data_IF_368879037746
#
_entry.id   IF_368879037746
#
_cell.length_a   1.000
_cell.length_b   1.000
_cell.length_c   1.000
_cell.angle_alpha   90.00
_cell.angle_beta   90.00
_cell.angle_gamma   90.00
#
_symmetry.space_group_name_H-M   'P 1'
#
loop_
_entity.id
_entity.type
_entity.pdbx_description
1 polymer ?
#
# COMPACT_ATOMS: atom_id res chain seq x y z
N UNK A 1 -58.33 -0.76 23.35
CA UNK A 1 -58.13 0.56 23.44
C UNK A 1 -56.65 1.13 22.78
N UNK A 2 -56.27 0.89 21.39
CA UNK A 2 -55.31 1.34 20.52
C UNK A 2 -54.59 2.80 21.15
N UNK A 3 -53.86 2.70 21.66
CA UNK A 3 -53.54 4.40 21.68
C UNK A 3 -52.02 4.64 19.94
N UNK A 4 -53.08 5.23 18.83
CA UNK A 4 -51.94 5.27 17.70
C UNK A 4 -50.46 6.30 18.30
N UNK A 5 -50.04 5.48 18.36
CA UNK A 5 -48.40 6.11 18.40
C UNK A 5 -48.68 7.28 17.00
N UNK A 6 -48.60 8.58 17.68
CA UNK A 6 -48.29 9.79 16.73
C UNK A 6 -47.19 9.71 16.43
N UNK A 7 -46.55 9.36 15.29
CA UNK A 7 -45.15 9.27 14.92
C UNK A 7 -44.97 10.89 15.37
N UNK A 8 -43.80 11.62 16.14
CA UNK A 8 -43.55 12.70 16.09
C UNK A 8 -42.72 13.17 14.88
N UNK A 9 -43.67 13.89 14.04
CA UNK A 9 -42.52 14.72 13.19
C UNK A 9 -42.29 15.75 13.70
N UNK A 10 -41.14 15.73 13.96
CA UNK A 10 -40.21 16.72 14.48
C UNK A 10 -39.61 17.52 12.88
N UNK A 11 -39.97 18.68 12.13
CA UNK A 11 -39.32 18.98 11.07
C UNK A 11 -37.88 19.34 11.60
N UNK A 12 -37.35 19.63 12.90
CA UNK A 12 -36.05 20.19 13.06
C UNK A 12 -34.79 19.12 12.51
N UNK A 13 -35.45 17.70 12.46
CA UNK A 13 -34.46 16.92 12.39
C UNK A 13 -33.63 16.70 10.66
N UNK A 14 -34.42 17.52 9.92
CA UNK A 14 -34.07 18.18 8.06
C UNK A 14 -33.35 19.19 7.94
N UNK A 15 -33.29 19.89 9.24
CA UNK A 15 -32.27 20.97 8.74
C UNK A 15 -30.91 20.75 9.35
N UNK A 16 -30.03 21.63 8.69
CA UNK A 16 -28.47 21.65 9.32
C UNK A 16 -27.96 23.24 9.16
N UNK A 17 -27.00 23.78 9.76
CA UNK A 17 -26.80 24.88 10.12
C UNK A 17 -25.55 25.01 9.09
N UNK A 18 -25.28 26.18 8.27
CA UNK A 18 -23.88 26.23 7.57
C UNK A 18 -23.14 25.62 8.50
N UNK A 19 -22.62 26.04 9.61
CA UNK A 19 -21.37 25.84 10.48
C UNK A 19 -21.20 24.10 10.49
N UNK A 20 -22.16 23.71 10.98
CA UNK A 20 -22.20 22.26 11.33
C UNK A 20 -22.08 21.07 9.80
N UNK A 21 -22.55 21.85 8.87
CA UNK A 21 -22.30 21.33 7.54
C UNK A 21 -20.59 21.64 7.02
N UNK A 22 -19.87 22.46 7.26
CA UNK A 22 -18.72 23.18 6.76
C UNK A 22 -17.92 21.95 8.19
N UNK A 23 -17.92 21.89 9.12
CA UNK A 23 -17.14 21.13 9.97
C UNK A 23 -17.59 19.73 9.51
N UNK A 24 -18.77 19.20 9.57
CA UNK A 24 -18.58 17.80 8.76
C UNK A 24 -17.40 17.80 7.35
N UNK A 25 -17.72 18.61 6.52
CA UNK A 25 -16.75 18.31 5.25
C UNK A 25 -15.39 18.96 5.70
N UNK A 26 -15.34 19.91 6.25
CA UNK A 26 -13.90 19.49 7.01
C UNK A 26 -13.09 18.53 7.50
N UNK A 27 -13.68 17.61 9.01
CA UNK A 27 -13.79 16.84 8.95
C UNK A 27 -13.13 15.58 8.53
N UNK A 28 -14.47 15.30 7.55
CA UNK A 28 -14.07 14.50 6.17
C UNK A 28 -12.83 14.43 5.34
N UNK A 29 -12.24 16.02 5.18
CA UNK A 29 -11.42 16.05 4.47
C UNK A 29 -9.93 15.82 5.20
N UNK A 30 -10.43 15.94 7.08
CA UNK A 30 -9.19 15.81 8.01
C UNK A 30 -8.89 14.15 7.89
N UNK A 31 -9.90 13.41 8.13
CA UNK A 31 -9.68 12.14 8.47
C UNK A 31 -9.76 11.21 7.21
N UNK A 32 -10.01 11.92 5.83
CA UNK A 32 -9.39 11.24 4.80
C UNK A 32 -7.99 11.19 4.33
N UNK A 33 -7.76 12.54 4.47
CA UNK A 33 -6.40 12.88 4.78
C UNK A 33 -5.54 12.32 5.52
N UNK A 34 -5.62 11.89 6.69
CA UNK A 34 -4.53 11.09 7.27
C UNK A 34 -4.46 9.16 7.03
N UNK A 35 -5.33 8.88 6.23
CA UNK A 35 -5.02 7.30 5.51
C UNK A 35 -4.48 7.90 4.48
N UNK A 36 -4.96 8.46 3.55
CA UNK A 36 -3.55 9.50 2.24
C UNK A 36 -2.86 9.74 2.64
N UNK A 37 -2.06 10.40 3.44
CA UNK A 37 -0.65 10.37 3.85
C UNK A 37 0.20 9.18 4.22
N UNK A 38 -0.49 8.30 4.70
CA UNK A 38 0.27 7.25 5.15
C UNK A 38 0.25 6.20 3.88
N UNK A 39 -0.30 6.46 3.07
CA UNK A 39 -0.79 5.47 1.42
C UNK A 39 0.21 6.54 0.64
N UNK A 40 0.23 7.69 0.66
CA UNK A 40 1.13 8.31 -0.32
C UNK A 40 2.39 8.13 0.03
N UNK A 41 2.96 8.23 1.03
CA UNK A 41 4.22 8.26 1.99
C UNK A 41 4.86 6.59 1.59
N UNK A 42 4.05 5.79 1.79
CA UNK A 42 3.48 3.83 1.26
C UNK A 42 4.13 4.17 -0.32
N UNK A 43 4.56 5.16 -0.80
CA UNK A 43 4.15 5.00 -2.30
C UNK A 43 3.20 4.25 -3.41
N UNK A 44 1.34 4.26 -2.67
CA UNK A 44 1.01 3.37 -3.36
C UNK A 44 -0.11 4.40 -4.18
N UNK A 45 -0.47 3.06 -5.35
CA UNK A 45 -1.22 3.33 -6.35
C UNK A 45 -2.08 4.64 -5.85
N UNK A 46 -2.93 4.78 -4.91
CA UNK A 46 -3.67 6.27 -4.43
C UNK A 46 -3.40 6.90 -3.27
N UNK A 47 -3.17 7.73 -3.51
CA UNK A 47 -2.24 8.81 -2.54
C UNK A 47 -3.58 9.75 -1.83
N UNK A 48 -2.63 10.73 -1.32
CA UNK A 48 -3.37 11.51 -0.87
C UNK A 48 -4.23 12.39 -1.16
N UNK A 49 -4.07 12.86 -1.88
CA UNK A 49 -5.17 13.96 -2.66
C UNK A 49 -6.96 12.71 -3.35
N UNK A 50 -6.37 11.31 -3.60
CA UNK A 50 -7.95 9.87 -3.87
C UNK A 50 -8.76 9.89 -2.07
N UNK A 51 -7.88 9.87 -1.57
CA UNK A 51 -8.53 9.61 -0.65
C UNK A 51 -9.34 10.92 0.08
N UNK A 52 -8.36 11.81 0.28
CA UNK A 52 -9.54 13.00 0.44
C UNK A 52 -10.92 13.29 0.09
N UNK A 53 -11.09 13.21 -1.50
CA UNK A 53 -11.79 13.44 -2.71
C UNK A 53 -13.12 12.32 -1.57
N UNK A 54 -12.55 10.94 -2.18
CA UNK A 54 -13.49 10.04 -1.69
C UNK A 54 -14.09 10.16 -0.67
N UNK A 55 -13.46 10.58 0.62
CA UNK A 55 -13.85 10.99 2.24
C UNK A 55 -14.67 11.74 2.30
N UNK A 56 -14.51 13.28 1.36
CA UNK A 56 -15.25 14.42 1.39
C UNK A 56 -16.61 14.15 0.38
N UNK A 57 -16.29 13.45 -0.96
CA UNK A 57 -17.62 13.05 -1.49
C UNK A 57 -18.51 12.17 -0.54
N UNK A 58 -18.08 10.99 -0.19
CA UNK A 58 -18.87 10.56 0.62
C UNK A 58 -19.69 11.37 1.45
N UNK A 59 -18.75 12.25 2.73
CA UNK A 59 -19.72 12.76 3.45
C UNK A 59 -20.50 14.19 2.52
N UNK A 60 -20.39 14.58 1.51
CA UNK A 60 -20.94 15.50 0.81
C UNK A 60 -22.36 14.93 0.22
N UNK A 61 -22.28 13.64 -0.28
CA UNK A 61 -23.39 12.58 -0.50
C UNK A 61 -24.66 12.32 0.71
N UNK A 62 -24.11 12.08 1.83
CA UNK A 62 -24.98 11.70 3.03
C UNK A 62 -25.38 12.86 3.51
N UNK A 63 -24.62 14.16 3.29
CA UNK A 63 -25.45 15.20 3.68
C UNK A 63 -26.43 15.75 2.72
N UNK A 64 -26.36 15.40 1.69
CA UNK A 64 -27.08 15.86 0.40
C UNK A 64 -28.49 15.05 0.71
N UNK A 65 -28.07 13.49 1.34
CA UNK A 65 -28.89 12.54 1.29
C UNK A 65 -30.32 13.12 2.46
N UNK A 66 -29.66 13.31 3.89
CA UNK A 66 -29.95 13.81 4.77
C UNK A 66 -31.13 15.12 4.48
N UNK A 67 -30.13 16.31 4.35
CA UNK A 67 -30.92 17.33 4.41
C UNK A 67 -30.77 18.20 3.39
N UNK A 68 -30.56 17.68 1.99
CA UNK A 68 -30.83 18.64 0.38
C UNK A 68 -32.30 18.34 -0.02
N UNK A 69 -33.11 17.35 0.76
CA UNK A 69 -34.39 17.05 0.56
C UNK A 69 -35.71 17.62 1.17
N UNK A 70 -35.09 18.73 2.42
CA UNK A 70 -35.82 18.73 3.71
C UNK A 70 -37.34 19.65 3.37
N UNK A 71 -36.97 20.42 2.01
CA UNK A 71 -38.81 21.23 1.53
C UNK A 71 -39.74 20.10 1.31
N UNK A 72 -39.26 19.21 0.49
CA UNK A 72 -40.08 18.08 0.59
C UNK A 72 -40.35 16.86 1.85
N UNK A 73 -39.61 16.88 3.24
CA UNK A 73 -40.38 16.28 4.54
C UNK A 73 -41.06 16.41 4.59
N UNK A 74 -42.32 17.07 4.46
CA UNK A 74 -43.90 17.40 5.22
C UNK A 74 -44.70 17.23 3.78
N UNK A 75 -44.27 16.49 3.03
CA UNK A 75 -44.83 15.70 1.91
C UNK A 75 -45.72 14.77 2.00
N UNK A 76 -47.13 14.34 2.28
CA UNK A 76 -47.35 12.99 2.66
C UNK A 76 -47.38 12.02 1.35
N UNK A 77 -46.94 12.86 0.05
CA UNK A 77 -46.48 11.75 -1.10
C UNK A 77 -45.43 11.14 -0.89
N UNK A 78 -44.65 11.40 -0.15
CA UNK A 78 -42.87 11.48 -0.51
C UNK A 78 -42.65 11.06 0.82
N UNK A 79 -40.92 10.10 0.53
CA UNK A 79 -40.97 9.01 1.27
C UNK A 79 -39.24 9.44 1.44
N UNK A 80 -38.64 10.43 2.63
CA UNK A 80 -36.87 10.75 2.13
C UNK A 80 -36.38 8.52 3.04
N UNK A 81 -35.80 8.77 2.17
CA UNK A 81 -34.38 7.49 2.68
C UNK A 81 -33.00 7.79 2.38
N UNK A 82 -32.60 8.07 3.37
CA UNK A 82 -30.99 8.37 3.37
C UNK A 82 -30.46 7.46 3.41
N UNK A 83 -30.34 6.35 3.30
CA UNK A 83 -29.73 5.40 3.11
C UNK A 83 -29.71 4.76 1.89
N UNK A 84 -30.43 5.29 1.09
CA UNK A 84 -30.08 4.92 -0.51
C UNK A 84 -28.81 5.51 -1.13
N UNK A 85 -29.03 6.91 -0.63
CA UNK A 85 -27.65 7.62 -1.75
C UNK A 85 -26.99 7.12 -0.71
N UNK A 86 -26.53 6.71 0.42
CA UNK A 86 -25.35 6.04 1.13
C UNK A 86 -24.99 4.78 0.43
N UNK A 87 -26.30 3.88 0.13
CA UNK A 87 -25.79 2.79 -0.33
C UNK A 87 -25.32 2.68 -1.97
N UNK A 88 -25.57 4.05 -2.96
CA UNK A 88 -25.01 4.13 -4.02
C UNK A 88 -23.51 4.42 -4.01
N UNK A 89 -22.56 5.12 -2.82
CA UNK A 89 -21.73 5.38 -2.79
C UNK A 89 -21.17 3.96 -2.54
N UNK A 90 -21.22 3.32 -1.11
CA UNK A 90 -20.98 1.96 -1.81
C UNK A 90 -20.66 0.74 -2.58
N UNK A 91 -21.74 0.80 -3.57
CA UNK A 91 -21.59 0.67 -4.29
C UNK A 91 -21.09 1.07 -5.92
N UNK A 92 -20.46 2.34 -5.95
CA UNK A 92 -20.02 3.40 -6.52
C UNK A 92 -18.28 3.08 -6.34
N UNK A 93 -17.72 3.23 -5.09
CA UNK A 93 -16.32 2.87 -4.19
C UNK A 93 -15.77 1.91 -5.21
N UNK A 94 -17.07 0.31 -5.50
CA UNK A 94 -16.55 -0.89 -5.63
C UNK A 94 -15.66 -0.47 -7.79
N UNK A 95 -16.39 0.29 -8.44
CA UNK A 95 -15.64 0.93 -9.65
C UNK A 95 -14.28 1.44 -9.25
N UNK A 96 -13.60 2.10 -8.27
CA UNK A 96 -12.25 3.20 -8.36
C UNK A 96 -11.72 1.74 -7.69
N UNK A 97 -12.06 0.84 -6.68
CA UNK A 97 -11.41 -0.53 -6.18
C UNK A 97 -11.06 -0.92 -7.34
N UNK A 98 -11.99 -1.61 -7.87
CA UNK A 98 -11.03 -2.43 -9.31
C UNK A 98 -10.59 -2.26 -10.02
N UNK A 99 -10.79 -0.10 -10.28
CA UNK A 99 -9.45 0.48 -10.57
C UNK A 99 -7.99 0.93 -10.84
N UNK A 100 -7.59 -0.15 -8.97
CA UNK A 100 -6.49 0.03 -8.86
C UNK A 100 -6.17 -1.39 -8.39
N UNK A 101 -6.71 -2.19 -8.65
CA UNK A 101 -6.59 -3.67 -9.00
C UNK A 101 -5.70 -4.20 -9.95
N UNK A 102 -4.38 -4.12 -10.27
CA UNK A 102 -3.74 -4.62 -11.08
C UNK A 102 -2.85 -5.61 -11.59
N UNK A 103 -3.21 -6.65 -12.23
CA UNK A 103 -2.99 -8.37 -12.64
C UNK A 103 -1.94 -7.75 -13.45
N UNK A 104 -0.26 -8.21 -13.65
CA UNK A 104 1.04 -8.38 -14.12
C UNK A 104 0.85 -9.99 -14.52
N UNK A 105 0.53 -10.81 -15.42
CA UNK A 105 0.96 -12.07 -14.92
C UNK A 105 0.30 -13.20 -14.04
N UNK A 106 0.82 -13.26 -13.24
CA UNK A 106 0.53 -13.98 -11.82
C UNK A 106 0.56 -13.29 -10.87
N UNK A 107 0.83 -11.92 -10.70
CA UNK A 107 1.21 -10.96 -9.62
C UNK A 107 -0.30 -10.27 -9.46
N UNK A 108 -1.03 -9.61 -8.21
CA UNK A 108 -1.74 -8.94 -8.29
C UNK A 108 -1.10 -7.76 -7.23
N UNK A 109 -1.73 -6.60 -7.95
CA UNK A 109 -0.89 -5.62 -6.55
C UNK A 109 -2.69 -4.87 -6.41
N UNK A 110 -2.37 -3.23 -5.22
CA UNK A 110 -3.40 -2.91 -5.21
C UNK A 110 -4.73 -3.26 -4.65
N UNK A 111 -4.33 -4.20 -3.94
CA UNK A 111 -5.49 -4.78 -2.95
C UNK A 111 -5.86 -4.14 -1.85
N UNK A 112 -4.78 -3.75 -1.25
CA UNK A 112 -5.04 -2.93 -0.07
C UNK A 112 -5.08 -1.46 -0.40
N UNK A 113 -5.08 -1.08 -1.25
CA UNK A 113 -5.81 0.19 -2.02
C UNK A 113 -6.90 0.16 -2.44
N UNK A 114 -7.09 -0.82 -2.86
CA UNK A 114 -8.93 -0.65 -3.36
C UNK A 114 -9.42 -0.63 -1.33
N UNK A 115 -8.99 -1.39 -0.65
CA UNK A 115 -9.58 -1.91 0.47
C UNK A 115 -9.69 -0.48 1.06
N UNK A 116 -8.67 0.47 1.22
CA UNK A 116 -8.35 1.58 1.73
C UNK A 116 -9.33 2.64 1.31
N UNK A 117 -9.67 2.78 -0.09
CA UNK A 117 -10.50 4.01 -0.29
C UNK A 117 -12.22 3.00 -0.10
N UNK A 118 -12.28 1.74 -0.11
CA UNK A 118 -13.28 1.28 0.43
C UNK A 118 -13.39 2.13 1.72
N UNK A 119 -13.24 1.94 3.07
CA UNK A 119 -13.18 1.97 4.25
C UNK A 119 -13.41 3.57 4.53
N UNK A 120 -12.23 4.22 3.30
CA UNK A 120 -12.29 5.94 3.69
C UNK A 120 -13.77 6.27 2.96
N UNK A 121 -14.02 5.93 1.74
CA UNK A 121 -15.49 6.27 1.38
C UNK A 121 -16.85 5.84 2.80
N UNK A 122 -16.42 5.05 3.72
CA UNK A 122 -17.32 4.70 4.95
C UNK A 122 -17.06 5.50 5.85
N UNK A 123 -15.35 6.08 6.01
CA UNK A 123 -15.62 7.24 7.08
C UNK A 123 -16.20 8.09 6.43
N UNK A 124 -16.00 9.11 5.36
CA UNK A 124 -16.87 10.00 4.83
C UNK A 124 -18.45 9.94 5.13
N UNK A 125 -18.82 8.49 4.80
CA UNK A 125 -20.44 8.24 5.03
C UNK A 125 -20.66 8.58 6.46
N UNK A 126 -19.68 8.28 7.41
CA UNK A 126 -19.83 8.35 8.89
C UNK A 126 -19.74 9.81 9.75
N UNK A 127 -18.93 10.55 9.20
CA UNK A 127 -19.09 11.70 8.93
C UNK A 127 -19.93 12.57 8.63
N UNK A 128 -20.46 12.22 7.65
CA UNK A 128 -21.78 13.11 6.94
C UNK A 128 -23.13 13.10 7.77
N UNK A 129 -22.63 11.75 8.13
CA UNK A 129 -23.76 11.03 8.99
C UNK A 129 -24.07 12.11 10.86
N UNK A 130 -23.11 12.64 10.94
CA UNK A 130 -22.60 13.00 12.09
C UNK A 130 -22.09 11.69 13.17
N UNK A 131 -22.06 10.59 12.84
CA UNK A 131 -21.50 9.80 13.80
C UNK A 131 -20.10 9.84 13.98
N UNK A 132 -19.68 10.88 14.88
CA UNK A 132 -18.01 10.75 15.02
C UNK A 132 -17.22 10.58 15.87
N UNK A 133 -18.06 10.04 16.59
CA UNK A 133 -17.32 8.48 17.80
C UNK A 133 -16.92 7.11 16.62
N UNK A 134 -17.98 7.08 15.49
CA UNK A 134 -17.82 5.96 15.23
C UNK A 134 -16.67 6.26 14.04
N UNK A 135 -16.80 7.47 13.43
CA UNK A 135 -15.61 7.93 12.46
C UNK A 135 -14.51 8.23 12.95
N UNK A 136 -14.38 8.52 14.09
CA UNK A 136 -12.88 8.43 14.65
C UNK A 136 -12.08 6.83 15.05
N UNK A 137 -12.95 6.46 15.76
CA UNK A 137 -12.71 5.14 15.93
C UNK A 137 -11.56 4.04 14.61
N UNK A 138 -13.15 4.64 13.89
CA UNK A 138 -12.96 3.75 12.50
C UNK A 138 -11.51 3.91 12.09
N UNK A 139 -11.09 5.28 11.58
CA UNK A 139 -10.31 6.40 11.02
C UNK A 139 -9.12 5.77 11.93
N UNK A 140 -8.72 5.56 13.20
CA UNK A 140 -7.87 5.35 14.35
C UNK A 140 -7.67 3.38 13.90
N UNK A 141 -8.68 3.02 13.75
CA UNK A 141 -7.69 1.27 13.55
C UNK A 141 -7.85 1.27 12.13
N UNK A 142 -7.81 1.81 11.18
CA UNK A 142 -7.43 1.82 9.95
C UNK A 142 -6.03 2.66 10.05
N UNK A 143 -5.97 3.75 10.60
CA UNK A 143 -4.27 3.91 10.52
C UNK A 143 -3.19 3.02 11.38
N UNK A 144 -3.64 2.37 12.20
CA UNK A 144 -3.27 1.14 13.18
C UNK A 144 -3.23 0.40 12.32
N UNK A 145 -3.84 -0.03 11.43
CA UNK A 145 -3.75 -1.70 10.77
C UNK A 145 -3.08 -1.47 9.66
N UNK A 146 -2.79 0.02 8.69
CA UNK A 146 -1.89 0.59 7.83
C UNK A 146 -0.33 0.60 8.38
N UNK A 147 -0.10 1.10 9.46
CA UNK A 147 1.04 1.63 9.67
C UNK A 147 1.89 -0.16 10.50
N UNK A 148 0.92 -1.08 10.94
CA UNK A 148 1.37 -2.07 11.80
C UNK A 148 2.02 -2.97 10.41
N UNK A 149 1.08 -3.10 9.76
CA UNK A 149 1.24 -3.87 8.33
C UNK A 149 2.44 -3.60 7.56
N UNK A 150 2.31 -2.23 7.15
CA UNK A 150 3.84 -1.63 6.68
C UNK A 150 5.17 -2.29 7.40
N UNK A 151 5.05 -1.48 8.53
CA UNK A 151 6.67 -2.13 9.46
C UNK A 151 6.60 -3.63 9.60
N UNK A 152 5.58 -4.40 9.59
CA UNK A 152 5.76 -6.33 9.82
C UNK A 152 6.21 -6.16 7.80
N UNK A 153 5.70 -5.84 7.45
CA UNK A 153 6.08 -6.02 5.99
C UNK A 153 7.57 -5.85 5.66
N UNK A 154 8.47 -4.54 5.89
CA UNK A 154 9.38 -3.93 5.93
C UNK A 154 10.00 -5.00 6.85
N UNK A 155 9.76 -5.46 8.17
CA UNK A 155 11.07 -6.37 8.82
C UNK A 155 10.84 -7.79 8.00
N UNK A 156 9.88 -8.12 7.39
CA UNK A 156 9.67 -9.66 6.92
C UNK A 156 10.36 -9.66 5.20
N UNK A 157 10.34 -8.47 4.65
CA UNK A 157 10.74 -8.26 3.60
C UNK A 157 11.80 -8.62 3.33
N UNK A 158 13.03 -7.39 4.56
CA UNK A 158 14.37 -7.49 4.94
C UNK A 158 14.87 -8.68 5.02
N UNK A 159 13.77 -9.99 5.52
CA UNK A 159 14.23 -11.15 5.75
C UNK A 159 14.34 -11.92 4.41
N UNK A 160 14.09 -11.55 3.42
CA UNK A 160 13.70 -12.24 2.09
C UNK A 160 14.15 -11.42 1.15
N UNK A 161 15.09 -10.13 1.63
CA UNK A 161 15.97 -9.68 0.03
C UNK A 161 16.95 -10.13 -0.27
N UNK A 162 16.85 -10.71 -1.76
CA UNK A 162 18.08 -10.85 -2.50
C UNK A 162 18.51 -10.02 -3.19
N UNK A 163 20.28 -10.13 -2.65
CA UNK A 163 21.59 -9.25 -2.61
C UNK A 163 21.74 -9.76 -4.22
N UNK A 164 21.78 -8.67 -5.38
CA UNK A 164 22.95 -9.05 -6.47
C UNK A 164 24.16 -8.77 -5.76
N UNK A 165 24.98 -9.69 -6.83
CA UNK A 165 26.69 -9.67 -6.26
C UNK A 165 27.18 -9.96 -7.60
N UNK A 166 27.87 -8.76 -7.93
CA UNK A 166 28.94 -9.37 -9.38
C UNK A 166 30.51 -9.64 -8.94
N UNK A 167 30.95 -10.73 -9.21
CA UNK A 167 32.20 -10.77 -9.17
C UNK A 167 32.85 -11.30 -10.60
N UNK A 168 34.07 -11.16 -10.63
CA UNK A 168 35.51 -10.76 -11.28
C UNK A 168 36.36 -12.01 -11.01
N UNK A 169 36.52 -13.56 -11.65
CA UNK A 169 37.22 -14.21 -11.14
C UNK A 169 37.65 -14.21 -12.47
N UNK A 170 39.57 -15.34 -11.95
CA UNK A 170 40.13 -15.73 -12.91
C UNK A 170 38.96 -17.12 -13.64
N UNK A 171 39.17 -17.53 -15.30
CA UNK A 171 38.50 -18.47 -15.83
C UNK A 171 39.04 -19.87 -15.71
N UNK A 172 38.74 -20.64 -14.50
CA UNK A 172 39.57 -21.50 -13.83
C UNK A 172 38.29 -22.11 -12.79
N UNK A 173 38.25 -23.32 -13.46
CA UNK A 173 36.99 -24.13 -12.32
C UNK A 173 37.26 -23.89 -11.26
N UNK A 174 38.58 -24.11 -10.56
CA UNK A 174 38.70 -23.89 -9.31
C UNK A 174 38.13 -22.62 -8.19
N UNK A 175 37.89 -21.26 -8.86
CA UNK A 175 38.01 -20.52 -9.28
C UNK A 175 36.31 -20.16 -8.02
N UNK A 176 35.39 -20.86 -9.15
CA UNK A 176 33.93 -20.80 -9.17
C UNK A 176 33.26 -21.33 -8.04
N UNK A 177 34.35 -22.82 -8.22
CA UNK A 177 33.83 -23.69 -6.57
C UNK A 177 34.40 -23.30 -5.44
N UNK A 178 35.37 -22.13 -5.25
CA UNK A 178 35.77 -21.42 -4.45
C UNK A 178 34.53 -20.86 -3.76
N UNK A 179 34.16 -19.90 -4.72
CA UNK A 179 33.44 -19.23 -4.54
C UNK A 179 31.83 -19.35 -3.50
N UNK A 180 31.26 -20.52 -4.30
CA UNK A 180 30.35 -21.28 -4.18
C UNK A 180 30.39 -21.93 -2.82
N UNK A 181 31.56 -22.71 -2.44
CA UNK A 181 31.37 -23.41 -1.50
C UNK A 181 31.26 -22.57 -0.07
N UNK A 182 32.33 -20.95 -0.50
CA UNK A 182 32.51 -20.39 0.91
C UNK A 182 30.68 -19.58 1.23
N UNK A 183 30.31 -19.25 0.14
CA UNK A 183 28.64 -19.13 0.36
C UNK A 183 28.12 -20.28 0.61
N UNK A 184 28.30 -21.47 0.60
CA UNK A 184 27.79 -22.55 1.42
C UNK A 184 27.94 -22.46 2.61
N UNK A 185 29.46 -22.10 2.96
CA UNK A 185 29.64 -22.09 4.14
C UNK A 185 29.34 -21.51 4.95
N UNK A 186 28.85 -20.19 4.56
CA UNK A 186 28.61 -18.99 4.99
C UNK A 186 26.78 -19.03 5.01
N UNK A 187 26.20 -20.10 4.71
CA UNK A 187 25.08 -20.88 4.51
C UNK A 187 24.35 -19.74 3.62
N UNK A 188 24.40 -19.13 3.06
CA UNK A 188 23.68 -18.60 1.90
C UNK A 188 23.61 -18.88 0.85
N UNK A 189 21.73 -19.08 0.32
CA UNK A 189 21.32 -20.15 -0.45
C UNK A 189 21.70 -18.76 -1.97
N UNK A 190 22.57 -19.51 -2.79
CA UNK A 190 22.15 -18.71 -4.14
C UNK A 190 20.64 -19.48 -5.23
N UNK A 191 20.75 -18.11 -5.48
CA UNK A 191 18.79 -18.20 -6.32
C UNK A 191 18.97 -17.95 -7.52
N UNK A 192 20.33 -17.48 -8.04
CA UNK A 192 20.48 -17.00 -9.51
C UNK A 192 22.53 -17.30 -9.99
N UNK A 193 22.70 -17.76 -11.30
CA UNK A 193 23.98 -17.26 -11.50
C UNK A 193 23.72 -17.39 -13.01
N UNK A 194 24.33 -16.03 -13.42
CA UNK A 194 24.70 -16.16 -14.87
C UNK A 194 26.66 -16.08 -14.78
N UNK A 195 26.97 -16.58 -16.29
CA UNK A 195 28.25 -16.47 -16.21
C UNK A 195 28.36 -15.87 -17.36
N UNK A 196 29.36 -14.80 -17.83
CA UNK A 196 29.68 -13.95 -18.68
C UNK A 196 31.07 -14.24 -18.75
N UNK A 197 31.37 -14.10 -20.24
CA UNK A 197 32.86 -14.11 -20.59
C UNK A 197 33.31 -12.67 -20.89
N UNK A 198 34.14 -12.29 -20.05
CA UNK A 198 34.58 -10.43 -20.53
C UNK A 198 35.13 -10.66 -22.22
N UNK A 199 34.62 -10.12 -22.79
CA UNK A 199 34.71 -10.07 -24.54
C UNK A 199 35.97 -9.09 -24.43
N UNK A 200 37.21 -9.91 -25.33
CA UNK A 200 38.52 -9.10 -24.91
C UNK A 200 38.27 -7.59 -26.15
N UNK A 201 38.38 -6.23 -25.21
CA UNK A 201 38.78 -5.36 -25.81
C UNK A 201 40.19 -4.63 -25.61
N UNK A 202 41.15 -5.03 -27.03
CA UNK A 202 42.62 -5.09 -26.73
C UNK A 202 43.21 -5.35 -25.73
N UNK A 203 44.24 -6.18 -26.41
CA UNK A 203 45.28 -6.81 -26.12
C UNK A 203 46.04 -6.49 -24.35
N UNK A 204 45.81 -7.07 -23.52
CA UNK A 204 46.70 -7.85 -22.90
C UNK A 204 46.02 -8.45 -21.82
N UNK A 205 46.23 -10.19 -21.50
CA UNK A 205 46.05 -10.58 -20.85
C UNK A 205 44.91 -10.34 -19.23
N UNK A 206 43.97 -10.80 -19.22
CA UNK A 206 43.50 -11.74 -18.33
C UNK A 206 42.22 -12.77 -18.81
N UNK A 207 42.37 -13.99 -19.00
CA UNK A 207 41.25 -15.08 -18.91
C UNK A 207 40.10 -14.69 -17.43
N UNK A 208 39.44 -13.89 -18.10
CA UNK A 208 38.22 -13.67 -16.60
C UNK A 208 37.23 -13.91 -16.84
N UNK A 209 36.25 -14.21 -16.10
CA UNK A 209 34.89 -14.50 -15.98
C UNK A 209 33.86 -13.48 -15.07
N UNK A 210 32.62 -12.76 -15.70
CA UNK A 210 31.85 -12.32 -14.83
C UNK A 210 31.09 -13.16 -14.34
N UNK A 211 31.27 -13.17 -12.77
CA UNK A 211 29.66 -14.17 -12.52
C UNK A 211 28.36 -12.79 -11.72
N UNK A 212 27.61 -12.86 -12.18
CA UNK A 212 26.45 -12.40 -11.41
C UNK A 212 25.60 -13.63 -10.96
N UNK A 213 25.47 -12.97 -9.28
CA UNK A 213 24.67 -14.32 -8.60
C UNK A 213 23.65 -13.10 -8.36
N UNK A 214 22.34 -13.60 -7.77
CA UNK A 214 21.53 -13.53 -6.97
C UNK A 214 21.64 -14.38 -5.35
N UNK A 215 22.09 -14.06 -4.22
CA UNK A 215 21.87 -14.59 -3.07
C UNK A 215 20.97 -13.78 -2.11
N UNK A 216 20.73 -14.91 -1.16
CA UNK A 216 19.80 -14.75 -0.63
C UNK A 216 20.32 -14.89 0.97
N UNK A 217 20.97 -13.45 1.36
CA UNK A 217 21.33 -13.73 3.32
C UNK A 217 19.74 -14.26 4.34
N UNK A 218 20.54 -15.05 5.13
CA UNK A 218 20.00 -15.17 6.65
C UNK A 218 19.66 -14.15 7.28
N UNK A 219 18.42 -13.96 7.84
CA UNK A 219 18.33 -12.59 8.97
C UNK A 219 20.02 -12.35 9.98
N UNK A 220 20.64 -13.30 10.06
CA UNK A 220 21.33 -13.29 11.01
C UNK A 220 22.97 -12.80 10.24
N UNK A 221 23.43 -12.60 9.19
CA UNK A 221 24.26 -12.29 8.70
C UNK A 221 24.48 -10.53 7.58
N UNK A 222 25.64 -10.27 7.81
CA UNK A 222 25.57 -8.60 7.29
C UNK A 222 26.09 -9.12 5.70
N UNK A 223 26.01 -8.39 4.92
CA UNK A 223 26.14 -8.49 3.38
C UNK A 223 27.56 -7.80 3.35
N UNK A 224 27.98 -7.04 3.89
CA UNK A 224 29.38 -6.73 4.25
C UNK A 224 30.24 -7.48 4.25
N UNK A 225 30.20 -8.46 5.51
CA UNK A 225 30.60 -9.40 5.58
C UNK A 225 30.94 -10.79 5.13
N UNK A 226 30.31 -10.69 4.08
CA UNK A 226 29.80 -11.79 2.62
C UNK A 226 30.51 -11.30 1.76
N UNK A 227 30.61 -9.89 1.36
CA UNK A 227 31.24 -9.19 -0.06
C UNK A 227 32.82 -9.87 0.84
N UNK A 228 33.11 -9.04 2.02
CA UNK A 228 34.82 -8.82 2.49
C UNK A 228 35.29 -10.42 2.01
N UNK A 229 34.71 -11.89 2.97
CA UNK A 229 34.74 -13.06 3.03
C UNK A 229 35.34 -13.38 1.12
N UNK A 230 34.34 -12.66 0.47
CA UNK A 230 34.16 -13.02 -1.18
C UNK A 230 35.81 -12.52 -1.66
N UNK A 231 35.55 -11.37 -1.59
CA UNK A 231 37.07 -10.32 -2.29
C UNK A 231 37.98 -11.25 -1.26
N UNK A 232 38.14 -12.22 -0.04
CA UNK A 232 39.70 -12.39 -0.16
C UNK A 232 39.72 -14.16 -0.53
N UNK A 233 39.40 -14.60 -1.51
CA UNK A 233 39.40 -15.63 -2.09
C UNK A 233 40.29 -15.46 -3.22
N UNK A 234 41.22 -16.38 -2.82
CA UNK A 234 42.06 -16.83 -4.31
C UNK A 234 41.70 -17.30 -5.45
N UNK A 235 41.47 -16.16 -7.00
CA UNK A 235 41.45 -15.87 -7.92
C UNK A 235 39.88 -15.05 -7.80
N UNK A 236 39.60 -14.49 -7.11
CA UNK A 236 38.35 -13.34 -7.37
C UNK A 236 39.51 -11.98 -7.64
N UNK A 237 39.11 -11.22 -8.40
CA UNK A 237 39.41 -10.12 -8.89
C UNK A 237 39.13 -9.11 -8.17
N UNK A 238 37.44 -9.06 -8.12
CA UNK A 238 36.90 -8.07 -8.07
C UNK A 238 35.33 -8.57 -7.34
N UNK A 239 34.72 -7.81 -6.39
CA UNK A 239 33.27 -8.19 -5.57
C UNK A 239 32.94 -7.01 -5.69
N UNK A 240 31.41 -6.90 -6.32
CA UNK A 240 30.96 -5.61 -6.31
C UNK A 240 29.07 -6.12 -5.74
N UNK A 241 28.79 -5.05 -5.45
CA UNK A 241 27.48 -5.30 -4.99
C UNK A 241 26.68 -4.43 -6.25
N UNK A 242 26.10 -5.56 -7.07
CA UNK A 242 24.62 -5.45 -7.80
C UNK A 242 23.76 -4.40 -7.99
N UNK A 243 24.07 -3.10 -8.48
CA UNK A 243 23.04 -2.12 -8.40
C UNK A 243 21.66 -2.72 -9.21
N UNK A 244 20.32 -2.54 -8.73
CA UNK A 244 19.41 -3.12 -9.30
C UNK A 244 19.79 -2.40 -11.01
N UNK A 245 20.15 -2.85 -11.81
CA UNK A 245 20.13 -2.72 -13.48
C UNK A 245 18.82 -3.36 -13.90
N UNK A 246 17.63 -2.26 -13.63
CA UNK A 246 16.43 -3.21 -14.45
C UNK A 246 16.82 -3.50 -16.08
#
# INVERSE_FOLDING_TARGET
MGETVAQVYDPSIWEISYLELTIRLVLALVLGGLIGVERELGGHSAGFRTHILVCLGSAAIVLLSMYGFSEFASDPNVRLDPARLAAQVISGIGFLGAGTILRTGFTVSGLTTAASLWVVAAIGLTVGAGFYYGAAVLTLLVVVSLFFLNKFEKKFSRAKRKQDVILKITKDSASLNKVVTELHHFGVRISKIVVENEEEAHGDSADTLIVRMQIKLSFKKRFEEVIVALASIEGVLGVEAGSESL
#
